data_IF_644392105068
#
_entry.id   IF_644392105068
#
_cell.length_a   1.000
_cell.length_b   1.000
_cell.length_c   1.000
_cell.angle_alpha   90.00
_cell.angle_beta   90.00
_cell.angle_gamma   90.00
#
_symmetry.space_group_name_H-M   'P 1'
#
loop_
_entity.id
_entity.type
_entity.pdbx_description
1 polymer ?
#
# COMPACT_ATOMS: atom_id res chain seq x y z
N UNK A 1 13.30 3.47 3.83
CA UNK A 1 12.45 2.05 3.23
C UNK A 1 13.97 0.75 3.62
N UNK A 2 13.81 0.16 4.40
CA UNK A 2 14.74 -0.23 4.51
C UNK A 2 14.50 -2.23 3.96
N UNK A 3 15.85 -2.48 3.75
CA UNK A 3 15.53 -4.08 3.19
C UNK A 3 14.98 -5.06 3.80
N UNK A 4 15.26 -5.13 5.20
CA UNK A 4 14.71 -5.99 6.20
C UNK A 4 13.03 -5.55 6.73
N UNK A 5 12.29 -4.45 6.45
CA UNK A 5 11.32 -4.80 6.13
C UNK A 5 10.70 -4.79 4.98
N UNK A 6 11.04 -4.44 4.19
CA UNK A 6 10.47 -4.94 2.24
C UNK A 6 10.22 -6.47 2.64
N UNK A 7 11.63 -7.24 2.92
CA UNK A 7 11.14 -9.13 3.24
C UNK A 7 9.95 -9.32 4.14
N UNK A 8 9.82 -8.67 5.61
CA UNK A 8 9.04 -8.56 6.46
C UNK A 8 7.81 -8.61 6.10
N UNK A 9 7.22 -8.02 5.26
CA UNK A 9 5.98 -7.58 4.84
C UNK A 9 5.58 -8.19 3.61
N UNK A 10 6.52 -8.79 2.60
CA UNK A 10 6.22 -9.16 1.02
C UNK A 10 5.55 -10.47 1.23
N UNK A 11 5.17 -11.18 2.90
CA UNK A 11 4.51 -11.96 3.11
C UNK A 11 2.97 -11.67 2.59
N UNK A 12 2.25 -10.66 3.03
CA UNK A 12 0.93 -10.27 2.43
C UNK A 12 0.71 -10.33 1.09
N UNK A 13 1.94 -9.77 0.56
CA UNK A 13 1.59 -9.81 -0.70
C UNK A 13 1.29 -11.22 -1.42
N UNK A 14 2.52 -11.77 -1.20
CA UNK A 14 2.05 -13.49 -1.79
C UNK A 14 0.88 -13.76 -1.08
N UNK A 15 0.37 -14.24 -0.04
CA UNK A 15 -0.92 -14.20 0.53
C UNK A 15 -2.10 -14.01 -0.63
N UNK A 16 -1.79 -12.69 -0.78
CA UNK A 16 -2.72 -11.83 -1.61
C UNK A 16 -2.96 -12.21 -3.18
N UNK A 17 -1.82 -12.21 -3.43
CA UNK A 17 -1.66 -12.51 -5.37
C UNK A 17 -1.67 -14.67 -5.37
N UNK A 18 -1.44 -15.14 -4.76
CA UNK A 18 -1.32 -16.44 -4.98
C UNK A 18 -2.89 -16.65 -4.66
N UNK A 19 -3.36 -16.09 -3.99
CA UNK A 19 -5.01 -16.37 -3.36
C UNK A 19 -5.72 -15.95 -5.22
N UNK A 20 -5.37 -14.69 -5.68
CA UNK A 20 -6.05 -13.99 -6.84
C UNK A 20 -5.59 -15.16 -7.87
N UNK A 21 -4.36 -15.97 -8.31
CA UNK A 21 -3.89 -16.46 -9.30
C UNK A 21 -4.34 -18.04 -8.68
N UNK A 22 -4.78 -18.43 -7.79
CA UNK A 22 -5.40 -19.88 -7.02
C UNK A 22 -7.20 -19.54 -7.82
N UNK A 23 -7.44 -18.49 -7.70
CA UNK A 23 -9.31 -18.17 -7.73
C UNK A 23 -9.19 -18.13 -9.33
N UNK A 24 -8.47 -17.82 -10.26
CA UNK A 24 -8.35 -17.99 -11.69
C UNK A 24 -7.82 -18.50 -12.44
N UNK A 25 -7.70 -19.78 -11.80
CA UNK A 25 -6.47 -21.18 -12.05
C UNK A 25 -7.87 -21.58 -13.08
N UNK A 26 -8.99 -21.86 -12.91
CA UNK A 26 -10.09 -22.84 -13.77
C UNK A 26 -11.39 -21.92 -14.30
N UNK A 27 -10.86 -20.66 -14.45
CA UNK A 27 -11.37 -19.56 -15.27
C UNK A 27 -10.92 -19.20 -16.28
N UNK A 28 -11.78 -19.13 -16.97
CA UNK A 28 -11.68 -18.98 -18.64
C UNK A 28 -11.74 -17.73 -19.23
N UNK A 29 -11.36 -16.64 -18.94
CA UNK A 29 -11.19 -15.43 -19.48
C UNK A 29 -10.58 -14.95 -20.48
N UNK A 30 -11.08 -13.89 -21.25
CA UNK A 30 -10.51 -13.50 -22.47
C UNK A 30 -9.06 -12.69 -22.26
N UNK A 31 -8.99 -12.34 -20.44
CA UNK A 31 -7.41 -11.49 -20.29
C UNK A 31 -6.84 -12.52 -19.28
N UNK A 32 -7.05 -13.75 -19.10
CA UNK A 32 -5.96 -14.43 -18.01
C UNK A 32 -4.80 -13.87 -17.75
N UNK A 33 -4.45 -13.98 -18.95
CA UNK A 33 -2.26 -13.67 -18.99
C UNK A 33 -2.55 -12.34 -18.48
N UNK A 34 -3.31 -11.17 -18.72
CA UNK A 34 -2.97 -10.08 -18.03
C UNK A 34 -3.10 -9.52 -16.87
N UNK A 35 -4.61 -10.73 -16.40
CA UNK A 35 -4.95 -10.86 -14.39
C UNK A 35 -3.46 -11.49 -14.19
N UNK A 36 -2.83 -12.65 -14.48
CA UNK A 36 -1.97 -13.17 -14.06
C UNK A 36 -0.60 -12.39 -13.97
N UNK A 37 -0.42 -11.80 -15.33
CA UNK A 37 0.91 -10.40 -14.96
C UNK A 37 0.70 -9.14 -13.85
N UNK A 38 -0.96 -8.93 -13.73
CA UNK A 38 -1.17 -7.51 -12.79
C UNK A 38 -0.98 -8.46 -11.33
N UNK A 39 -1.23 -9.70 -10.96
CA UNK A 39 -1.56 -9.97 -10.26
C UNK A 39 -0.01 -10.23 -9.33
N UNK A 40 0.79 -10.93 -10.11
CA UNK A 40 2.49 -11.21 -10.28
C UNK A 40 3.27 -9.62 -10.14
N UNK A 41 2.77 -8.49 -10.43
CA UNK A 41 3.47 -7.41 -10.42
C UNK A 41 2.78 -6.72 -9.05
N UNK A 42 1.70 -6.90 -8.60
CA UNK A 42 0.76 -6.05 -7.31
C UNK A 42 1.48 -6.95 -6.05
N UNK A 43 2.32 -8.21 -6.27
CA UNK A 43 2.69 -9.32 -4.79
C UNK A 43 4.09 -8.69 -4.91
N UNK A 44 4.56 -8.12 -5.77
CA UNK A 44 6.21 -7.30 -5.70
C UNK A 44 5.88 -5.84 -5.28
N UNK A 45 4.99 -5.15 -5.93
CA UNK A 45 4.73 -4.08 -5.58
C UNK A 45 3.83 -3.70 -4.12
N UNK A 46 3.54 -4.69 -3.32
CA UNK A 46 2.72 -4.25 -2.14
C UNK A 46 3.15 -3.71 -1.31
N UNK A 47 4.25 -4.23 -0.55
CA UNK A 47 5.39 -3.59 0.35
C UNK A 47 5.97 -2.51 0.37
N UNK A 48 6.13 -1.91 -1.17
CA UNK A 48 6.08 -0.71 -1.92
C UNK A 48 5.01 0.46 -1.72
N UNK A 49 3.95 -0.27 -2.21
CA UNK A 49 2.61 0.43 -1.93
C UNK A 49 2.17 0.49 -0.43
N UNK A 50 2.39 0.00 0.66
CA UNK A 50 1.94 -0.19 2.22
C UNK A 50 3.67 1.08 2.75
N UNK A 51 4.38 1.09 2.00
CA UNK A 51 5.28 2.14 3.03
C UNK A 51 4.68 3.07 2.40
N UNK A 52 4.42 3.65 0.86
CA UNK A 52 3.91 4.87 0.66
C UNK A 52 2.35 5.09 1.48
N UNK A 53 2.00 4.44 1.92
CA UNK A 53 0.52 4.60 3.06
C UNK A 53 0.85 4.74 3.95
N UNK A 54 1.62 4.04 4.67
CA UNK A 54 2.40 4.45 6.00
C UNK A 54 3.39 6.22 6.05
N UNK A 55 4.36 5.91 5.46
CA UNK A 55 5.11 7.32 5.38
C UNK A 55 3.79 8.56 4.91
N UNK A 56 2.70 8.42 3.82
CA UNK A 56 1.53 9.44 4.00
C UNK A 56 0.86 9.55 5.12
N UNK A 57 0.33 8.27 5.73
CA UNK A 57 -0.57 7.97 6.71
C UNK A 57 0.04 9.16 8.23
N UNK A 58 1.45 8.57 8.89
CA UNK A 58 2.61 9.33 9.69
C UNK A 58 2.79 10.64 8.82
N UNK A 59 2.78 11.21 7.74
CA UNK A 59 2.33 13.05 7.37
C UNK A 59 1.54 13.64 8.57
N UNK A 60 0.36 13.22 7.59
CA UNK A 60 -1.00 13.51 7.86
C UNK A 60 -1.31 13.18 9.33
N UNK A 61 -0.53 12.20 10.23
CA UNK A 61 -1.00 12.00 12.10
C UNK A 61 -0.10 12.39 12.75
N UNK A 62 0.98 13.17 12.32
CA UNK A 62 2.02 14.12 13.20
C UNK A 62 1.51 15.11 14.00
N UNK A 63 1.56 15.29 15.51
CA UNK A 63 1.26 16.66 15.66
C UNK A 63 1.83 17.70 15.32
N UNK A 64 3.04 17.69 14.84
CA UNK A 64 3.64 18.76 14.25
C UNK A 64 2.12 19.43 12.55
N UNK A 65 2.22 18.42 12.47
CA UNK A 65 1.31 18.67 11.10
C UNK A 65 -0.11 19.20 11.26
N UNK A 66 -0.64 18.65 12.27
CA UNK A 66 -1.66 19.32 13.12
C UNK A 66 -1.71 21.20 13.73
N UNK A 67 -0.53 20.96 14.04
CA UNK A 67 0.21 22.44 14.73
C UNK A 67 0.59 23.03 13.79
N UNK A 68 0.66 22.66 12.62
CA UNK A 68 1.19 23.54 11.41
C UNK A 68 -0.16 24.59 11.09
N UNK A 69 0.47 25.87 10.94
CA UNK A 69 -0.29 27.16 10.33
C UNK A 69 -1.52 26.66 9.85
N UNK A 70 -1.40 26.32 9.09
CA UNK A 70 -2.80 25.66 8.22
C UNK A 70 -3.95 25.28 9.15
N UNK A 71 -3.91 24.38 10.30
CA UNK A 71 -4.99 24.37 11.14
C UNK A 71 -4.68 25.11 12.47
N UNK A 72 -3.73 25.45 13.15
CA UNK A 72 -3.70 26.37 14.10
C UNK A 72 -4.05 27.88 13.87
N UNK A 73 -4.37 28.19 12.89
CA UNK A 73 -5.25 29.72 12.86
C UNK A 73 -6.71 29.15 13.19
N UNK A 74 -6.71 29.23 14.56
CA UNK A 74 -8.14 29.10 15.61
C UNK A 74 -8.26 30.69 15.72
N UNK A 75 -9.50 31.23 15.03
CA UNK A 75 -9.48 32.82 15.05
C UNK A 75 -10.06 33.92 16.80
N UNK A 76 -9.32 32.91 17.28
CA UNK A 76 -9.13 33.05 19.12
C UNK A 76 -7.93 33.21 19.69
N UNK A 77 -6.32 33.91 18.95
CA UNK A 77 -5.54 34.15 19.63
C UNK A 77 -5.32 35.83 19.38
N UNK A 78 -5.63 37.03 19.48
CA UNK A 78 -5.55 38.19 19.51
C UNK A 78 -5.94 38.67 21.56
#
# INVERSE_FOLDING_TARGET
MNRKYYFNNMWWGWVTGGYMLYMSWDYDFKYRLLFWCISLCGMVLYPVAKWYIEDTALKFTRPDFWNSVFFADTPGKM
#
